data_IF_683857656054
#
_entry.id   IF_683857656054
#
_cell.length_a   1.000
_cell.length_b   1.000
_cell.length_c   1.000
_cell.angle_alpha   90.00
_cell.angle_beta   90.00
_cell.angle_gamma   90.00
#
_symmetry.space_group_name_H-M   'P 1'
#
loop_
_entity.id
_entity.type
_entity.pdbx_description
1 polymer ?
#
# COMPACT_ATOMS: atom_id res chain seq x y z
N UNK A 1 -7.05 -1.91 4.88
CA UNK A 1 -8.04 -0.64 5.90
C UNK A 1 -7.48 0.69 5.83
N UNK A 2 -8.60 1.38 5.09
CA UNK A 2 -7.78 3.29 4.81
C UNK A 2 -8.76 4.08 6.20
N UNK A 3 -7.55 4.49 7.02
CA UNK A 3 -8.17 5.45 8.02
C UNK A 3 -8.93 6.57 7.34
N UNK A 4 -10.24 6.52 7.57
CA UNK A 4 -10.74 7.35 7.01
C UNK A 4 -11.91 8.02 8.09
N UNK A 5 -11.91 9.58 8.28
CA UNK A 5 -12.16 10.40 9.10
C UNK A 5 -13.15 11.23 8.59
N UNK A 6 -13.55 10.66 7.29
CA UNK A 6 -14.77 11.23 6.38
C UNK A 6 -16.07 10.94 7.00
N UNK A 7 -15.98 9.91 7.62
CA UNK A 7 -17.39 9.13 7.92
C UNK A 7 -17.51 9.40 9.13
N UNK A 8 -17.65 10.65 10.24
CA UNK A 8 -17.56 10.68 11.75
C UNK A 8 -18.55 11.70 11.91
N UNK A 9 -19.34 12.35 11.43
CA UNK A 9 -20.01 13.31 11.37
C UNK A 9 -21.15 13.06 10.95
N UNK A 10 -22.30 12.94 11.70
CA UNK A 10 -23.73 12.75 11.43
C UNK A 10 -24.38 10.91 11.32
N UNK A 11 -23.06 9.79 11.68
CA UNK A 11 -23.15 8.12 11.85
C UNK A 11 -23.34 7.77 12.73
N UNK A 12 -24.58 6.94 13.15
CA UNK A 12 -24.66 6.72 13.75
C UNK A 12 -23.49 5.02 14.40
N UNK A 13 -22.47 5.53 14.83
CA UNK A 13 -21.91 4.17 15.42
C UNK A 13 -22.08 3.52 16.33
N UNK A 14 -23.33 3.37 16.85
CA UNK A 14 -23.09 2.12 17.83
C UNK A 14 -23.57 0.83 17.48
N UNK A 15 -23.94 0.63 15.96
CA UNK A 15 -23.95 -0.17 15.64
C UNK A 15 -22.07 -0.92 15.01
N UNK A 16 -21.68 -0.14 15.16
CA UNK A 16 -20.12 -0.82 14.39
C UNK A 16 -19.62 -1.99 15.44
N UNK A 17 -18.92 -2.63 15.38
CA UNK A 17 -17.88 -3.43 15.74
C UNK A 17 -16.56 -3.23 16.18
N UNK A 18 -16.26 -3.58 17.51
CA UNK A 18 -15.25 -3.22 18.06
C UNK A 18 -14.13 -4.32 17.88
N UNK A 19 -13.01 -4.10 16.95
CA UNK A 19 -11.97 -5.07 16.96
C UNK A 19 -11.19 -4.74 18.14
N UNK A 20 -10.48 -6.39 18.19
CA UNK A 20 -9.48 -6.45 19.76
C UNK A 20 -8.31 -6.88 18.77
N UNK A 21 -7.08 -7.10 19.36
CA UNK A 21 -5.67 -7.34 18.76
C UNK A 21 -6.00 -8.97 18.62
N UNK A 22 -5.40 -9.40 17.74
CA UNK A 22 -5.58 -10.87 17.30
C UNK A 22 -7.07 -11.23 16.24
N UNK A 23 -7.77 -10.54 16.20
CA UNK A 23 -9.05 -10.29 15.71
C UNK A 23 -8.68 -10.46 14.01
N UNK A 24 -9.80 -10.80 13.11
CA UNK A 24 -9.85 -10.61 11.57
C UNK A 24 -11.28 -9.89 11.25
N UNK A 25 -10.72 -9.50 10.44
CA UNK A 25 -12.34 -8.60 9.54
C UNK A 25 -12.07 -8.80 8.03
N UNK A 26 -13.19 -9.19 7.53
CA UNK A 26 -13.10 -9.80 6.35
C UNK A 26 -14.37 -9.25 5.71
N UNK A 27 -14.11 -8.54 4.32
CA UNK A 27 -14.85 -8.17 3.43
C UNK A 27 -15.24 -9.00 2.27
N UNK A 28 -16.83 -9.52 2.77
CA UNK A 28 -17.27 -10.40 2.02
C UNK A 28 -18.21 -10.32 0.69
N UNK A 29 -17.99 -8.87 0.29
CA UNK A 29 -19.56 -7.75 -0.32
C UNK A 29 -18.17 -7.86 -1.78
N UNK A 30 -17.43 -7.81 -1.80
CA UNK A 30 -16.30 -6.99 -2.87
C UNK A 30 -15.30 -7.77 -3.10
N UNK A 31 -15.54 -9.59 -3.09
CA UNK A 31 -14.23 -10.57 -3.98
C UNK A 31 -13.98 -9.83 -5.15
N UNK A 32 -15.15 -9.85 -5.87
CA UNK A 32 -14.99 -10.05 -7.71
C UNK A 32 -14.75 -8.67 -8.33
N UNK A 33 -15.16 -7.54 -7.25
CA UNK A 33 -14.99 -6.26 -7.56
C UNK A 33 -13.60 -5.80 -7.38
N UNK A 34 -12.88 -6.23 -6.28
CA UNK A 34 -11.39 -6.27 -6.04
C UNK A 34 -10.34 -7.23 -6.14
N UNK A 35 -10.85 -8.31 -7.09
CA UNK A 35 -9.96 -10.02 -7.45
C UNK A 35 -9.47 -10.26 -6.34
N UNK A 36 -9.88 -10.19 -5.46
CA UNK A 36 -9.66 -11.16 -3.97
C UNK A 36 -10.92 -10.81 -2.96
N UNK A 37 -10.03 -11.47 -1.81
CA UNK A 37 -11.31 -11.49 -0.46
C UNK A 37 -10.04 -10.62 0.37
N UNK A 38 -10.71 -9.24 0.70
CA UNK A 38 -10.28 -8.22 1.48
C UNK A 38 -10.07 -8.95 2.83
N UNK A 39 -9.18 -9.10 3.64
CA UNK A 39 -9.09 -9.49 5.15
C UNK A 39 -7.86 -8.63 5.57
N UNK A 40 -7.90 -8.13 7.06
CA UNK A 40 -7.16 -7.99 7.80
C UNK A 40 -7.20 -8.13 9.29
N UNK A 41 -6.25 -8.68 9.82
CA UNK A 41 -5.90 -9.05 11.12
C UNK A 41 -5.38 -7.88 11.92
N UNK A 42 -5.54 -7.70 12.95
CA UNK A 42 -5.04 -6.45 14.04
C UNK A 42 -3.97 -7.11 14.92
N UNK A 43 -3.16 -6.17 14.88
CA UNK A 43 -1.76 -6.77 15.50
C UNK A 43 -1.39 -5.27 16.76
N UNK A 44 -2.02 -4.30 16.82
CA UNK A 44 -2.42 -3.49 17.67
C UNK A 44 -3.37 -3.19 19.04
N UNK A 45 -2.68 -2.95 20.05
CA UNK A 45 -3.85 -2.63 21.53
C UNK A 45 -5.09 -1.70 21.28
N UNK A 46 -5.24 -1.09 20.12
CA UNK A 46 -5.91 0.53 20.38
C UNK A 46 -7.07 -0.30 19.55
N UNK A 47 -8.26 0.11 20.30
CA UNK A 47 -9.75 -0.47 19.69
C UNK A 47 -9.87 0.01 18.40
N UNK A 48 -10.31 -0.01 17.42
CA UNK A 48 -10.94 0.30 16.06
C UNK A 48 -12.28 -0.27 15.61
N UNK A 49 -12.43 0.92 14.96
CA UNK A 49 -14.04 0.53 14.47
C UNK A 49 -14.26 0.01 13.03
N UNK A 50 -15.19 -1.12 12.77
CA UNK A 50 -15.64 -1.79 11.82
C UNK A 50 -16.77 -2.09 11.75
N UNK A 51 -17.06 -1.76 10.39
CA UNK A 51 -18.67 -1.94 9.85
C UNK A 51 -19.13 -3.08 10.40
N UNK A 52 -20.43 -2.99 11.15
CA UNK A 52 -21.76 -4.38 11.01
C UNK A 52 -21.44 -5.12 10.26
N UNK A 53 -21.32 -4.63 8.41
CA UNK A 53 -21.25 -5.42 7.80
C UNK A 53 -20.50 -6.67 7.05
N UNK A 54 -19.10 -6.18 8.28
CA UNK A 54 -17.89 -6.96 7.94
C UNK A 54 -18.00 -8.29 9.25
N UNK A 55 -18.14 -9.32 8.69
CA UNK A 55 -17.84 -10.63 9.52
C UNK A 55 -16.26 -10.24 10.37
N UNK A 56 -16.32 -10.53 11.77
CA UNK A 56 -15.04 -10.57 12.88
C UNK A 56 -15.23 -11.64 13.15
N UNK A 57 -14.03 -12.18 13.24
CA UNK A 57 -13.47 -13.74 14.28
C UNK A 57 -12.03 -13.65 14.26
N UNK A 58 -11.92 -14.50 15.63
CA UNK A 58 -10.64 -14.80 15.77
C UNK A 58 -10.25 -16.29 15.77
N UNK A 59 -9.28 -16.68 16.18
CA UNK A 59 -8.33 -17.97 16.57
C UNK A 59 -9.57 -18.41 17.53
N UNK A 60 -9.75 -19.32 18.00
CA UNK A 60 -9.77 -20.09 19.12
C UNK A 60 -9.01 -20.78 20.08
N UNK A 61 -8.10 -21.27 19.54
CA UNK A 61 -7.18 -21.64 20.10
C UNK A 61 -5.25 -21.08 19.03
N UNK A 62 -5.01 -20.04 19.92
CA UNK A 62 -3.75 -19.91 19.16
C UNK A 62 -2.27 -20.79 20.04
N UNK A 63 -2.44 -21.58 20.46
CA UNK A 63 -1.55 -22.43 20.62
C UNK A 63 -1.77 -23.67 19.17
N UNK A 64 -2.54 -23.76 18.56
CA UNK A 64 -2.65 -24.25 16.96
C UNK A 64 -1.94 -23.40 15.82
N UNK A 65 -2.78 -22.38 16.32
CA UNK A 65 -2.77 -21.58 15.10
C UNK A 65 -2.31 -20.16 15.01
N UNK A 66 -1.05 -20.45 14.59
CA UNK A 66 -0.82 -18.42 15.26
C UNK A 66 -1.91 -17.67 14.20
N UNK A 67 -1.97 -16.17 14.44
CA UNK A 67 -3.11 -15.01 13.36
C UNK A 67 -2.15 -14.61 12.27
N UNK A 68 -0.80 -14.69 12.44
CA UNK A 68 0.04 -13.89 11.52
C UNK A 68 0.28 -14.83 10.47
N UNK A 69 0.58 -16.35 11.05
CA UNK A 69 0.91 -17.05 9.67
C UNK A 69 -0.63 -17.51 8.84
N UNK A 70 -1.60 -17.22 9.79
CA UNK A 70 -2.77 -17.18 8.93
C UNK A 70 -3.19 -16.32 8.36
N UNK A 71 -2.94 -15.27 8.40
CA UNK A 71 -2.93 -13.99 7.65
C UNK A 71 -1.93 -13.86 6.58
N UNK A 72 -0.95 -14.41 6.52
CA UNK A 72 0.22 -15.20 5.41
C UNK A 72 -0.41 -15.77 4.48
N UNK A 73 -1.40 -16.88 4.93
CA UNK A 73 -2.36 -17.90 3.86
C UNK A 73 -2.99 -16.96 3.29
N UNK A 74 -4.07 -16.05 3.60
CA UNK A 74 -4.97 -15.32 3.11
C UNK A 74 -4.50 -14.33 2.15
N UNK A 75 -3.16 -13.79 2.74
CA UNK A 75 -2.11 -13.08 1.20
C UNK A 75 -1.45 -13.05 0.57
N UNK A 76 -1.83 -14.54 0.06
CA UNK A 76 -1.50 -15.72 -1.35
C UNK A 76 -2.46 -15.40 -2.24
N UNK A 77 -2.27 -14.90 -3.69
CA UNK A 77 -2.65 -15.00 -4.82
C UNK A 77 -3.60 -16.06 -5.33
N UNK A 78 -3.42 -17.17 -4.70
CA UNK A 78 -3.79 -18.48 -4.71
C UNK A 78 -5.43 -18.50 -4.07
N UNK A 79 -5.05 -18.40 -2.65
CA UNK A 79 -6.65 -17.87 -2.00
C UNK A 79 -7.57 -16.68 -2.79
N UNK A 80 -6.46 -15.65 -3.20
CA UNK A 80 -7.44 -14.31 -3.90
C UNK A 80 -8.16 -14.73 -4.80
N UNK A 81 -7.52 -16.03 -5.79
CA UNK A 81 -8.73 -16.70 -6.65
C UNK A 81 -8.97 -17.38 -6.61
N UNK A 82 -8.82 -18.66 -5.58
CA UNK A 82 -9.67 -19.82 -4.83
C UNK A 82 -10.93 -18.64 -4.16
N UNK A 83 -10.87 -17.96 -3.38
CA UNK A 83 -12.26 -16.84 -3.25
C UNK A 83 -12.96 -16.33 -4.28
N UNK A 84 -12.41 -15.48 -5.21
CA UNK A 84 -13.18 -15.13 -6.39
C UNK A 84 -14.05 -16.31 -7.05
N UNK A 85 -13.44 -17.79 -7.22
CA UNK A 85 -14.13 -18.85 -7.95
C UNK A 85 -15.40 -19.35 -7.20
N UNK A 86 -14.95 -19.14 -5.74
CA UNK A 86 -16.21 -19.55 -5.19
C UNK A 86 -17.61 -18.27 -4.52
N UNK A 87 -17.36 -17.17 -5.42
CA UNK A 87 -18.05 -15.90 -5.21
C UNK A 87 -19.72 -16.59 -6.22
N UNK A 88 -20.42 -16.07 -5.58
CA UNK A 88 -21.59 -16.53 -6.13
C UNK A 88 -21.29 -15.96 -7.83
N UNK A 89 -21.77 -16.08 -8.54
CA UNK A 89 -22.10 -15.60 -10.30
C UNK A 89 -22.90 -14.54 -10.59
N UNK A 90 -23.77 -13.79 -9.22
CA UNK A 90 -24.26 -12.63 -9.31
C UNK A 90 -23.23 -11.60 -9.46
N UNK A 91 -24.10 -9.88 -9.74
CA UNK A 91 -23.37 -9.16 -10.10
C UNK A 91 -23.12 -8.43 -9.61
N UNK A 92 -23.04 -8.53 -8.00
CA UNK A 92 -22.63 -8.20 -6.77
C UNK A 92 -21.93 -9.67 -5.86
N UNK A 93 -21.62 -10.84 -6.70
CA UNK A 93 -20.97 -11.85 -5.82
C UNK A 93 -20.33 -11.88 -4.45
N UNK A 94 -21.13 -12.59 -3.18
CA UNK A 94 -20.55 -12.49 -2.34
C UNK A 94 -19.44 -13.20 -2.04
N UNK A 95 -18.65 -13.56 -1.28
CA UNK A 95 -18.33 -14.78 -0.15
C UNK A 95 -18.81 -14.98 0.56
N UNK A 96 -19.12 -16.30 0.95
CA UNK A 96 -20.10 -16.68 2.34
C UNK A 96 -19.22 -17.32 2.97
N UNK A 97 -19.96 -17.21 4.38
CA UNK A 97 -19.01 -17.56 5.64
C UNK A 97 -18.71 -18.94 5.48
N UNK A 98 -19.35 -20.29 5.37
CA UNK A 98 -19.54 -21.29 5.53
C UNK A 98 -18.60 -21.92 4.28
N UNK A 99 -18.24 -21.43 3.06
CA UNK A 99 -16.86 -21.03 2.22
C UNK A 99 -15.74 -20.90 3.22
N UNK A 100 -15.66 -20.32 3.84
CA UNK A 100 -14.57 -19.43 4.76
C UNK A 100 -14.41 -20.77 5.47
N UNK A 101 -14.72 -20.86 6.29
CA UNK A 101 -15.08 -22.03 7.38
C UNK A 101 -14.54 -23.55 6.57
N UNK A 102 -14.87 -24.02 5.25
CA UNK A 102 -14.58 -24.77 4.86
C UNK A 102 -13.15 -25.11 3.87
N UNK A 103 -12.73 -23.68 3.98
CA UNK A 103 -11.22 -23.49 3.85
C UNK A 103 -10.15 -24.46 4.52
N UNK A 104 -9.88 -25.75 3.70
CA UNK A 104 -8.46 -26.01 3.79
C UNK A 104 -6.92 -25.67 4.31
N UNK A 105 -6.39 -25.32 5.31
CA UNK A 105 -5.02 -25.13 5.18
C UNK A 105 -4.23 -25.81 5.73
N UNK A 106 -2.68 -25.68 5.30
CA UNK A 106 -1.46 -26.97 5.71
C UNK A 106 -1.07 -26.28 7.34
N UNK A 107 -1.48 -27.30 8.44
CA UNK A 107 -0.85 -26.26 9.57
C UNK A 107 0.25 -27.08 10.32
N UNK A 108 1.32 -26.54 10.03
CA UNK A 108 2.26 -27.25 10.80
C UNK A 108 2.76 -26.91 12.40
N UNK A 109 3.13 -27.95 12.79
CA UNK A 109 3.54 -27.17 14.43
C UNK A 109 3.71 -25.41 15.11
N UNK A 110 2.78 -25.41 16.03
CA UNK A 110 2.86 -23.75 16.53
C UNK A 110 4.43 -23.15 16.57
N UNK A 111 5.34 -24.13 16.79
CA UNK A 111 6.93 -23.90 16.89
C UNK A 111 6.91 -23.54 15.20
N UNK A 112 7.04 -23.88 14.53
CA UNK A 112 7.27 -24.00 12.73
C UNK A 112 6.35 -22.64 12.12
N UNK A 113 5.18 -22.77 12.37
CA UNK A 113 4.29 -21.35 12.34
C UNK A 113 4.83 -20.27 12.69
N UNK A 114 5.57 -19.99 14.23
CA UNK A 114 6.27 -18.61 14.39
C UNK A 114 7.32 -18.67 13.65
N UNK A 115 8.21 -19.51 13.66
CA UNK A 115 9.84 -19.29 12.83
C UNK A 115 9.25 -18.93 11.36
N UNK A 116 8.09 -19.34 10.45
CA UNK A 116 7.87 -18.82 9.25
C UNK A 116 7.26 -17.50 9.57
N UNK A 117 6.76 -16.99 10.39
CA UNK A 117 6.66 -15.60 10.78
C UNK A 117 7.53 -14.43 10.84
N UNK A 118 8.15 -14.99 11.82
CA UNK A 118 9.34 -14.32 12.36
C UNK A 118 10.41 -14.28 11.10
N UNK A 119 10.54 -15.46 10.03
CA UNK A 119 11.59 -14.95 9.19
C UNK A 119 10.67 -14.29 8.16
N UNK A 120 9.17 -14.19 7.50
CA UNK A 120 8.69 -12.99 6.80
C UNK A 120 8.51 -11.83 7.64
N UNK A 121 8.77 -11.44 8.53
CA UNK A 121 8.67 -10.13 9.28
C UNK A 121 9.79 -9.14 9.65
N UNK A 122 11.39 -10.24 9.14
CA UNK A 122 12.56 -9.73 9.30
C UNK A 122 12.18 -8.86 7.91
N UNK A 123 11.70 -9.70 6.46
CA UNK A 123 11.98 -8.50 5.35
C UNK A 123 10.77 -7.75 5.75
N UNK A 124 9.58 -8.00 5.84
CA UNK A 124 8.59 -6.73 6.37
C UNK A 124 9.23 -5.34 6.86
N UNK A 125 9.86 -5.69 7.67
CA UNK A 125 10.34 -4.32 8.69
C UNK A 125 11.03 -4.30 8.20
N UNK A 126 12.42 -4.63 6.95
CA UNK A 126 13.44 -3.98 6.10
C UNK A 126 13.03 -3.25 5.56
N UNK A 127 11.66 -3.73 4.67
CA UNK A 127 10.94 -3.43 3.77
C UNK A 127 10.39 -1.76 4.50
N UNK A 128 9.90 -1.84 5.38
CA UNK A 128 9.22 -0.60 5.62
C UNK A 128 10.75 0.31 6.33
N UNK A 129 11.61 -0.42 7.23
CA UNK A 129 12.72 0.39 6.99
C UNK A 129 13.32 1.52 6.17
N UNK A 130 13.34 0.89 4.91
CA UNK A 130 14.04 1.50 4.08
C UNK A 130 12.83 2.24 3.08
N UNK A 131 11.69 2.20 3.25
CA UNK A 131 10.48 3.00 3.17
C UNK A 131 11.01 4.49 3.77
N UNK A 132 10.70 4.60 5.14
CA UNK A 132 11.12 5.76 5.73
C UNK A 132 12.08 6.53 5.83
N UNK A 133 13.44 5.78 5.45
CA UNK A 133 14.75 6.00 5.32
C UNK A 133 14.64 6.68 3.66
N UNK A 134 13.68 6.24 2.84
CA UNK A 134 13.58 7.28 1.22
C UNK A 134 13.11 8.56 1.46
N UNK A 135 11.85 8.46 2.46
CA UNK A 135 11.04 9.75 3.01
C UNK A 135 12.16 10.80 3.79
N UNK A 136 12.85 10.19 4.81
CA UNK A 136 13.64 11.18 5.28
C UNK A 136 14.94 11.87 4.46
N UNK A 137 15.18 11.05 3.13
CA UNK A 137 16.37 11.76 2.50
C UNK A 137 15.96 12.22 1.56
N UNK A 138 14.57 11.96 1.57
CA UNK A 138 13.46 13.09 0.18
C UNK A 138 13.47 14.22 0.99
N UNK A 139 12.83 14.40 2.43
CA UNK A 139 12.76 15.52 3.18
C UNK A 139 13.87 16.55 3.52
N UNK A 140 15.20 15.52 3.64
CA UNK A 140 16.40 16.44 3.75
C UNK A 140 16.69 17.13 2.39
N UNK A 141 16.84 16.29 1.36
CA UNK A 141 17.09 16.85 -0.20
C UNK A 141 16.29 18.34 -0.22
N UNK A 142 14.97 18.25 0.54
CA UNK A 142 13.81 19.21 -0.29
C UNK A 142 14.06 20.39 0.41
N UNK A 143 14.44 20.32 2.11
CA UNK A 143 15.06 21.52 2.98
C UNK A 143 16.24 22.00 2.75
N UNK A 144 17.45 21.25 1.94
CA UNK A 144 18.68 21.61 1.53
C UNK A 144 18.13 22.86 -0.08
N UNK A 145 17.35 21.88 -1.16
CA UNK A 145 17.18 22.95 -1.86
C UNK A 145 16.28 24.05 -1.25
N UNK A 146 15.41 24.04 -0.42
CA UNK A 146 14.97 25.37 -0.16
C UNK A 146 15.86 26.25 0.60
N UNK A 147 16.69 25.93 1.65
CA UNK A 147 17.90 26.93 2.21
C UNK A 147 18.69 27.03 1.07
N UNK A 148 18.83 26.79 0.31
CA UNK A 148 19.61 27.00 -0.97
C UNK A 148 19.05 28.21 -1.83
N UNK A 149 17.84 27.42 -2.32
CA UNK A 149 17.04 28.12 -3.63
C UNK A 149 16.18 28.78 -3.76
N UNK A 150 15.27 29.25 -1.97
CA UNK A 150 14.36 29.47 -1.92
C UNK A 150 14.20 30.57 -1.05
N UNK A 151 14.75 30.13 0.21
CA UNK A 151 14.84 30.98 1.85
C UNK A 151 16.60 31.61 1.85
N UNK A 152 17.02 30.86 1.40
CA UNK A 152 18.82 31.46 1.54
C UNK A 152 18.94 32.83 0.57
N UNK A 153 18.32 32.59 -0.41
CA UNK A 153 18.92 33.35 -1.39
C UNK A 153 18.22 35.06 -1.64
N UNK A 154 18.58 36.01 -0.93
CA UNK A 154 18.50 37.17 -0.99
C UNK A 154 18.65 38.07 -2.90
N UNK A 155 17.81 37.98 -3.38
CA UNK A 155 18.49 38.58 -4.62
C UNK A 155 18.84 40.07 -4.85
N UNK A 156 18.78 41.05 -3.97
CA UNK A 156 19.50 42.10 -3.08
C UNK A 156 20.57 42.20 -2.30
N UNK A 157 20.54 40.80 -2.15
CA UNK A 157 21.93 40.64 -1.25
C UNK A 157 22.22 39.11 -1.50
N UNK A 158 22.89 39.14 -2.53
CA UNK A 158 23.68 37.84 -2.86
C UNK A 158 24.77 37.38 -1.78
N UNK A 159 25.20 35.97 -1.81
CA UNK A 159 26.10 35.55 -1.35
C UNK A 159 28.02 36.06 -1.39
N UNK A 160 28.62 36.30 -1.10
CA UNK A 160 29.91 36.63 -1.65
C UNK A 160 30.23 35.23 -2.76
N UNK A 161 30.50 35.92 -4.08
CA UNK A 161 30.69 35.31 -5.33
C UNK A 161 29.66 34.27 -6.09
N UNK A 162 28.56 35.01 -5.50
CA UNK A 162 27.27 34.91 -6.27
C UNK A 162 27.02 36.16 -7.56
N UNK A 163 26.70 35.83 -8.81
CA UNK A 163 26.19 37.01 -10.00
C UNK A 163 25.09 36.42 -10.13
N UNK A 164 24.27 37.73 -10.73
CA UNK A 164 23.34 37.59 -11.51
C UNK A 164 23.39 37.52 -12.66
N UNK A 165 22.79 36.50 -13.52
CA UNK A 165 23.08 36.38 -15.11
C UNK A 165 22.01 35.76 -15.68
N UNK A 166 22.24 35.86 -17.19
CA UNK A 166 21.12 35.55 -18.31
C UNK A 166 21.09 34.16 -18.23
N UNK A 167 20.86 33.30 -18.31
CA UNK A 167 20.49 31.78 -18.73
C UNK A 167 21.50 31.33 -20.15
N UNK A 168 20.58 32.73 -21.23
CA UNK A 168 21.30 32.82 -22.12
C UNK A 168 23.43 32.83 -22.61
N UNK A 169 23.43 33.51 -21.23
CA UNK A 169 25.30 33.30 -20.80
C UNK A 169 25.35 32.49 -21.09
N UNK A 170 25.07 31.32 -20.97
CA UNK A 170 25.57 29.83 -20.64
C UNK A 170 24.85 28.55 -21.36
N UNK A 171 24.08 29.24 -21.78
CA UNK A 171 22.96 28.16 -22.79
C UNK A 171 22.20 28.20 -24.03
N UNK A 172 23.02 26.86 -24.89
CA UNK A 172 22.10 27.58 -26.05
C UNK A 172 20.73 26.66 -26.22
N UNK A 173 19.86 27.61 -26.12
CA UNK A 173 18.33 27.37 -25.80
C UNK A 173 17.33 27.06 -27.13
N UNK A 174 17.56 25.47 -27.62
CA UNK A 174 16.70 25.13 -29.06
C UNK A 174 15.57 24.81 -28.20
N UNK A 175 14.19 25.09 -29.27
CA UNK A 175 13.15 24.59 -28.83
C UNK A 175 13.17 23.17 -29.89
N UNK A 176 12.47 22.28 -28.96
CA UNK A 176 12.08 21.12 -29.60
C UNK A 176 11.27 20.88 -31.22
N UNK A 177 11.30 20.15 -32.00
CA UNK A 177 10.34 20.35 -33.06
C UNK A 177 9.22 19.35 -32.61
N UNK A 178 8.55 18.76 -33.24
CA UNK A 178 7.43 18.20 -33.13
C UNK A 178 7.42 17.23 -34.12
N UNK A 179 7.03 15.87 -33.88
CA UNK A 179 7.56 14.99 -35.27
C UNK A 179 6.78 15.40 -36.30
N UNK A 180 6.94 15.11 -37.43
CA UNK A 180 6.43 15.31 -38.62
C UNK A 180 5.03 14.98 -38.62
N UNK A 181 3.98 15.55 -39.64
CA UNK A 181 2.64 14.83 -39.33
C UNK A 181 2.25 13.72 -40.14
N UNK A 182 2.27 12.43 -39.29
CA UNK A 182 2.76 11.42 -40.03
C UNK A 182 3.55 10.55 -39.95
N UNK A 183 4.15 10.49 -39.29
CA UNK A 183 5.72 9.88 -38.58
C UNK A 183 5.32 9.68 -37.16
N UNK A 184 5.72 8.22 -36.60
CA UNK A 184 5.84 7.68 -34.91
C UNK A 184 6.35 7.49 -34.13
N UNK A 185 7.11 7.79 -33.30
CA UNK A 185 8.23 7.39 -32.81
C UNK A 185 7.88 5.62 -32.45
N UNK A 186 9.21 4.93 -33.20
CA UNK A 186 9.01 3.30 -33.02
C UNK A 186 10.08 2.78 -31.89
N UNK A 187 9.90 1.91 -31.41
CA UNK A 187 10.84 0.93 -30.31
C UNK A 187 12.07 0.30 -31.07
N UNK A 188 12.48 0.64 -32.25
CA UNK A 188 13.52 0.14 -32.46
C UNK A 188 14.94 0.80 -31.70
N UNK A 189 15.75 -0.10 -31.45
CA UNK A 189 17.25 0.24 -30.61
C UNK A 189 18.20 0.80 -31.03
N UNK A 190 17.68 1.50 -32.82
CA UNK A 190 18.96 1.98 -33.13
C UNK A 190 18.51 3.65 -33.04
N UNK A 191 17.68 4.14 -32.78
CA UNK A 191 17.06 5.90 -32.58
C UNK A 191 17.82 6.17 -30.97
N UNK A 192 18.02 7.55 -30.71
CA UNK A 192 17.97 8.06 -29.54
C UNK A 192 16.75 8.32 -28.71
N UNK A 193 17.07 8.05 -27.42
CA UNK A 193 15.69 7.70 -26.66
C UNK A 193 14.77 9.03 -26.56
N UNK A 194 13.70 8.95 -26.73
CA UNK A 194 12.45 9.70 -26.48
C UNK A 194 12.44 9.98 -25.09
N UNK A 195 12.94 11.15 -24.53
CA UNK A 195 12.48 11.66 -23.01
C UNK A 195 11.09 12.61 -23.17
N UNK A 196 10.02 11.70 -22.78
CA UNK A 196 8.63 12.65 -22.51
C UNK A 196 8.37 13.24 -20.96
#
# INVERSE_FOLDING_TARGET
FRETTSNIVGTDMSVYKVMSKYQFACDFMSPIRVSKLPVVLKLDDEPNLVSPAYPVFEIIDRNKLDPEYLMMWFRRPEFDRYATFKCDAAIRGGYEWDELCETQIPVPTIEKQREIVKEYNVVQNRIALNQKLIQKLEETAQAIYREWFVEGVDVENLPEGWEIKKLSDFCDIKGGKRLPKGEELNDEKNGNPYIK
#
